data_IF_347877688788
#
_entry.id   IF_347877688788
#
_cell.length_a   1.000
_cell.length_b   1.000
_cell.length_c   1.000
_cell.angle_alpha   90.00
_cell.angle_beta   90.00
_cell.angle_gamma   90.00
#
_symmetry.space_group_name_H-M   'P 1'
#
loop_
_entity.id
_entity.type
_entity.pdbx_description
1 polymer ?
#
# COMPACT_ATOMS: atom_id res chain seq x y z
N UNK A 1 15.02 7.98 67.56
CA UNK A 1 14.66 9.07 66.47
C UNK A 1 15.09 9.25 65.52
N UNK A 2 14.66 8.27 63.94
CA UNK A 2 14.77 8.76 63.02
C UNK A 2 13.77 8.96 62.20
N UNK A 3 14.09 10.13 61.03
CA UNK A 3 12.96 11.13 60.56
C UNK A 3 12.32 10.27 59.38
N UNK A 4 11.29 10.87 59.41
CA UNK A 4 10.37 10.83 58.02
C UNK A 4 11.56 11.16 56.80
N UNK A 5 10.84 10.77 55.76
CA UNK A 5 11.00 10.74 53.98
C UNK A 5 10.18 10.34 53.19
N UNK A 6 8.99 10.81 53.44
CA UNK A 6 7.38 10.34 52.39
C UNK A 6 8.33 10.79 51.44
N UNK A 7 8.48 9.74 50.04
CA UNK A 7 8.41 9.50 49.36
C UNK A 7 6.91 9.81 48.17
N UNK A 8 7.62 10.70 47.96
CA UNK A 8 6.12 11.70 46.85
C UNK A 8 6.23 11.21 45.33
N UNK A 9 6.06 10.27 44.88
CA UNK A 9 6.25 9.18 43.59
C UNK A 9 5.55 10.20 42.75
N UNK A 10 5.97 11.03 42.44
CA UNK A 10 5.42 12.31 41.15
C UNK A 10 5.26 11.22 39.57
N UNK A 11 3.79 10.88 39.26
CA UNK A 11 4.07 10.24 38.38
C UNK A 11 3.79 10.88 36.95
N UNK A 12 4.56 11.23 36.45
CA UNK A 12 4.90 12.21 34.81
C UNK A 12 4.20 11.43 34.04
N UNK A 13 3.09 11.55 33.92
CA UNK A 13 1.94 11.24 32.81
C UNK A 13 2.62 12.49 31.53
N UNK A 14 3.29 11.59 30.74
CA UNK A 14 3.77 12.46 29.53
C UNK A 14 2.80 12.11 28.30
N UNK A 15 1.95 12.82 28.33
CA UNK A 15 0.90 12.52 27.26
C UNK A 15 1.12 13.21 26.01
N UNK A 16 2.35 12.34 25.48
CA UNK A 16 2.40 12.22 23.83
C UNK A 16 1.21 12.39 23.20
N UNK A 17 1.25 13.65 22.89
CA UNK A 17 -0.53 13.96 21.71
C UNK A 17 0.43 13.74 20.26
N UNK A 18 -0.52 12.09 19.68
CA UNK A 18 -0.13 11.57 18.89
C UNK A 18 -1.13 12.18 17.62
N UNK A 19 -0.58 12.89 16.74
CA UNK A 19 -1.17 13.53 15.47
C UNK A 19 -1.42 12.40 14.28
N UNK A 20 -2.57 11.92 14.31
CA UNK A 20 -2.79 10.48 13.20
C UNK A 20 -3.54 10.99 12.40
N UNK A 21 -3.44 10.93 11.38
CA UNK A 21 -4.09 11.07 9.75
C UNK A 21 -4.36 9.44 9.97
N UNK A 22 -5.60 8.59 9.12
CA UNK A 22 -5.75 7.28 8.60
C UNK A 22 -6.37 7.25 7.37
N UNK A 23 -6.19 6.54 6.72
CA UNK A 23 -7.09 6.07 5.49
C UNK A 23 -7.65 4.80 5.13
N UNK A 24 -8.78 4.54 4.90
CA UNK A 24 -9.43 3.72 4.48
C UNK A 24 -9.05 2.21 4.19
N UNK A 25 -8.22 2.34 3.04
CA UNK A 25 -7.44 1.55 2.89
C UNK A 25 -5.80 2.00 1.86
N UNK A 26 -4.59 0.55 1.88
CA UNK A 26 -3.73 0.98 1.09
C UNK A 26 -3.69 0.53 -0.35
N UNK A 27 -4.79 -0.25 -0.41
CA UNK A 27 -5.31 -0.42 -2.05
C UNK A 27 -6.20 -0.74 -2.44
N UNK A 28 -6.89 -0.10 -2.99
CA UNK A 28 -8.43 0.18 -3.88
C UNK A 28 -8.25 -0.84 -5.59
N UNK A 29 -9.38 -1.56 -5.97
CA UNK A 29 -9.22 -1.59 -7.26
C UNK A 29 -10.45 -0.74 -7.15
N UNK A 30 -10.25 -0.28 -9.24
CA UNK A 30 -11.31 0.73 -9.51
C UNK A 30 -12.91 -0.08 -10.05
N UNK A 31 -13.81 0.27 -9.40
CA UNK A 31 -15.25 -0.02 -10.12
C UNK A 31 -15.12 -0.31 -11.51
N UNK A 32 -16.22 -0.50 -11.80
CA UNK A 32 -16.80 -0.54 -12.93
C UNK A 32 -16.58 0.71 -13.91
N UNK A 33 -16.86 1.60 -13.62
CA UNK A 33 -16.91 2.87 -13.76
C UNK A 33 -15.28 3.99 -14.02
N UNK A 34 -14.33 2.64 -12.86
CA UNK A 34 -12.73 3.38 -13.46
C UNK A 34 -13.03 4.15 -12.28
N UNK A 35 -13.46 4.47 -11.31
CA UNK A 35 -13.57 4.83 -9.78
C UNK A 35 -13.18 4.26 -8.63
N UNK A 36 -12.34 5.10 -7.29
CA UNK A 36 -12.31 4.13 -6.13
C UNK A 36 -12.13 5.42 -5.24
N UNK A 37 -12.56 5.27 -4.27
CA UNK A 37 -12.88 6.11 -2.87
C UNK A 37 -11.89 6.16 -1.72
N UNK A 38 -11.15 6.95 -1.47
CA UNK A 38 -10.40 6.53 0.08
C UNK A 38 -11.10 7.58 0.89
N UNK A 39 -11.18 6.80 2.17
CA UNK A 39 -11.72 8.01 3.21
C UNK A 39 -10.44 8.23 4.38
N UNK A 40 -10.15 9.52 4.39
CA UNK A 40 -9.29 9.93 5.24
C UNK A 40 -9.80 10.54 6.19
N UNK A 41 -9.50 10.02 7.31
CA UNK A 41 -10.30 10.40 9.20
C UNK A 41 -8.83 11.04 9.77
N UNK A 42 -9.51 12.27 10.21
CA UNK A 42 -8.50 13.30 11.21
C UNK A 42 -8.70 12.79 12.68
N UNK A 43 -8.06 11.75 12.78
CA UNK A 43 -7.96 11.07 14.46
C UNK A 43 -7.08 12.48 15.66
N UNK A 44 -6.87 12.91 15.22
CA UNK A 44 -6.12 14.06 15.66
C UNK A 44 -7.07 15.14 16.29
N UNK A 45 -6.31 16.03 16.89
CA UNK A 45 -7.32 17.77 18.30
C UNK A 45 -6.93 18.65 17.34
N UNK A 46 -6.21 18.83 16.16
CA UNK A 46 -6.07 20.20 15.57
C UNK A 46 -6.60 19.80 13.94
N UNK A 47 -6.74 20.33 13.13
CA UNK A 47 -7.30 21.23 12.09
C UNK A 47 -6.20 20.03 11.40
N UNK A 48 -6.50 19.44 9.92
CA UNK A 48 -5.40 19.23 8.57
C UNK A 48 -5.58 20.35 8.01
N UNK A 49 -4.65 20.17 7.28
CA UNK A 49 -4.52 20.63 5.44
C UNK A 49 -4.51 19.50 4.80
N UNK A 50 -4.63 18.72 3.82
CA UNK A 50 -4.49 17.60 3.49
C UNK A 50 -4.36 17.62 1.82
N UNK A 51 -3.27 17.44 1.09
CA UNK A 51 -2.81 17.67 -0.71
C UNK A 51 -3.21 16.12 -0.91
N UNK A 52 -3.76 16.02 -2.01
CA UNK A 52 -3.11 14.56 -2.81
C UNK A 52 -2.76 14.92 -4.29
N UNK A 53 -2.07 14.19 -4.56
CA UNK A 53 -0.91 14.03 -5.76
C UNK A 53 -1.67 12.65 -6.24
N UNK A 54 -1.17 12.19 -7.29
CA UNK A 54 -1.56 11.41 -8.00
C UNK A 54 -0.20 10.91 -8.94
N UNK A 55 0.26 9.99 -8.73
CA UNK A 55 1.45 9.68 -10.07
C UNK A 55 1.05 8.10 -10.65
N UNK A 56 1.27 7.88 -11.79
CA UNK A 56 1.54 6.59 -12.41
C UNK A 56 2.72 5.51 -11.79
N UNK A 57 2.17 4.39 -11.68
CA UNK A 57 3.41 3.32 -11.57
C UNK A 57 3.72 2.62 -12.77
N UNK A 58 4.62 2.68 -13.38
CA UNK A 58 5.07 2.08 -14.24
C UNK A 58 5.49 0.88 -14.62
N UNK A 59 5.96 -0.83 -14.74
CA UNK A 59 6.83 -1.41 -14.61
C UNK A 59 7.70 -1.70 -15.42
N UNK A 60 9.14 -1.17 -15.34
CA UNK A 60 10.05 -1.62 -16.57
C UNK A 60 11.35 -2.33 -16.58
N UNK A 61 11.30 -3.17 -17.55
CA UNK A 61 12.27 -4.04 -16.70
C UNK A 61 12.62 -4.64 -15.08
N UNK A 62 11.06 -5.10 -14.72
CA UNK A 62 10.86 -5.44 -13.89
C UNK A 62 11.08 -4.79 -12.39
N UNK A 63 11.22 -3.24 -12.66
CA UNK A 63 11.41 -2.09 -12.12
C UNK A 63 10.39 -1.80 -11.49
N UNK A 64 10.13 -0.92 -10.62
CA UNK A 64 8.74 0.43 -10.26
C UNK A 64 9.66 1.59 -11.20
N UNK A 65 9.39 2.24 -11.77
CA UNK A 65 9.22 3.82 -12.18
C UNK A 65 7.80 4.43 -11.92
N UNK A 66 8.08 5.69 -11.16
CA UNK A 66 6.69 6.24 -10.73
C UNK A 66 6.77 7.98 -12.30
N UNK A 67 5.97 8.36 -12.69
CA UNK A 67 5.67 9.39 -13.27
C UNK A 67 4.45 10.32 -12.02
N UNK A 68 4.88 10.91 -11.98
CA UNK A 68 4.23 12.07 -11.30
C UNK A 68 3.03 13.40 -12.40
N UNK A 69 2.23 13.20 -11.68
CA UNK A 69 1.10 13.74 -12.29
C UNK A 69 1.35 14.91 -12.22
N UNK A 70 1.44 16.26 -12.88
CA UNK A 70 1.90 17.85 -12.82
C UNK A 70 1.43 18.63 -13.82
N UNK A 71 1.35 20.08 -13.47
CA UNK A 71 0.43 20.73 -14.44
C UNK A 71 1.43 20.96 -15.88
N UNK A 72 2.24 20.23 -15.85
CA UNK A 72 3.37 20.37 -16.60
C UNK A 72 3.41 19.03 -17.73
N UNK A 73 2.59 18.47 -17.32
CA UNK A 73 2.28 16.91 -18.20
C UNK A 73 1.24 16.29 -18.02
N UNK A 74 -0.09 17.28 -17.87
CA UNK A 74 -1.47 17.00 -18.49
C UNK A 74 -2.16 16.71 -19.77
N UNK A 75 -1.22 16.24 -20.42
CA UNK A 75 -1.57 15.32 -21.74
C UNK A 75 -1.55 13.83 -22.20
N UNK A 76 -0.34 13.65 -20.53
CA UNK A 76 -0.57 11.99 -20.30
C UNK A 76 -1.42 11.47 -18.87
N UNK A 77 -2.43 12.71 -18.76
CA UNK A 77 -3.28 12.26 -17.59
C UNK A 77 -4.01 11.50 -18.19
N UNK A 78 -3.76 9.79 -16.82
CA UNK A 78 -5.32 8.81 -17.42
C UNK A 78 -6.17 8.79 -15.87
N UNK A 79 -5.35 9.78 -15.31
CA UNK A 79 -6.48 10.00 -13.82
C UNK A 79 -6.39 10.92 -13.25
N UNK A 80 -7.89 11.55 -12.08
CA UNK A 80 -7.75 12.44 -11.41
C UNK A 80 -8.03 12.02 -9.52
N UNK A 81 -7.94 13.36 -8.87
CA UNK A 81 -8.00 13.15 -7.61
C UNK A 81 -9.28 14.51 -7.12
N UNK A 82 -10.09 14.28 -6.70
CA UNK A 82 -10.78 14.84 -6.34
C UNK A 82 -11.46 15.01 -4.90
N UNK A 83 -11.82 15.78 -3.73
CA UNK A 83 -10.50 17.29 -4.09
C UNK A 83 -9.39 17.31 -4.01
N UNK A 84 -8.13 17.64 -4.51
CA UNK A 84 -6.81 17.33 -4.56
C UNK A 84 -6.36 18.10 -3.18
N UNK A 85 -7.10 18.97 -3.21
CA UNK A 85 -6.84 20.08 -1.39
C UNK A 85 -7.85 20.07 -0.33
N UNK A 86 -8.26 19.71 0.50
CA UNK A 86 -9.06 19.87 1.51
C UNK A 86 -8.23 19.82 2.82
N UNK A 87 -9.82 20.60 3.87
CA UNK A 87 -9.85 20.92 5.22
C UNK A 87 -10.67 19.63 6.14
N UNK A 88 -10.00 19.20 6.89
CA UNK A 88 -9.97 17.84 7.80
C UNK A 88 -10.11 18.55 8.94
N UNK A 89 -11.12 18.76 9.48
CA UNK A 89 -11.63 19.52 11.03
C UNK A 89 -11.30 18.05 12.12
N UNK A 90 -10.83 17.98 13.33
CA UNK A 90 -10.59 17.48 14.52
C UNK A 90 -11.94 16.00 14.38
N UNK A 91 -11.63 14.92 14.53
CA UNK A 91 -12.71 13.69 14.74
C UNK A 91 -13.35 13.93 13.51
N UNK A 92 -13.24 14.58 12.35
CA UNK A 92 -13.80 14.45 11.20
C UNK A 92 -13.37 13.59 10.01
N UNK A 93 -13.99 12.73 8.84
CA UNK A 93 -13.70 12.55 7.94
C UNK A 93 -13.89 12.86 6.46
N UNK A 94 -13.26 12.64 5.11
CA UNK A 94 -13.46 13.25 4.07
C UNK A 94 -12.95 12.45 2.90
N UNK A 95 -14.27 11.92 2.01
CA UNK A 95 -13.62 11.44 0.78
C UNK A 95 -13.13 11.90 -0.10
N UNK A 96 -11.64 11.16 -0.14
CA UNK A 96 -10.64 11.54 -1.84
C UNK A 96 -11.42 10.29 -2.66
N UNK A 97 -12.05 10.94 -3.83
CA UNK A 97 -12.36 10.26 -5.53
C UNK A 97 -10.92 10.01 -6.24
N UNK A 98 -10.77 9.15 -6.41
CA UNK A 98 -10.05 9.13 -7.69
C UNK A 98 -10.73 8.36 -8.76
N UNK A 99 -10.39 8.74 -10.10
CA UNK A 99 -11.22 8.59 -11.58
C UNK A 99 -10.03 8.42 -12.69
N UNK A 100 -10.43 7.42 -12.70
CA UNK A 100 -9.48 6.73 -13.82
C UNK A 100 -10.26 7.39 -15.68
N UNK A 101 -9.45 8.24 -16.40
CA UNK A 101 -10.26 8.93 -17.26
C UNK A 101 -9.91 8.47 -18.31
N UNK A 102 -10.16 7.73 -19.17
CA UNK A 102 -9.69 6.90 -20.78
C UNK A 102 -10.71 6.98 -21.67
N UNK A 103 -10.79 8.59 -21.66
CA UNK A 103 -11.67 8.92 -22.89
C UNK A 103 -11.51 8.97 -24.34
N UNK A 104 -9.98 8.81 -24.47
CA UNK A 104 -9.53 9.19 -25.40
C UNK A 104 -8.26 9.00 -26.32
N UNK A 105 -8.73 8.56 -27.51
CA UNK A 105 -7.46 7.48 -28.27
C UNK A 105 -6.11 8.03 -27.84
N UNK A 106 -5.52 9.54 -27.85
CA UNK A 106 -4.30 10.34 -27.61
C UNK A 106 -4.03 9.68 -26.01
N UNK A 107 -5.00 9.51 -24.92
CA UNK A 107 -4.20 8.90 -24.03
C UNK A 107 -3.88 7.84 -23.69
N UNK A 108 -3.35 7.25 -24.85
CA UNK A 108 -2.55 5.67 -25.10
C UNK A 108 -2.93 4.77 -24.11
N UNK A 109 -4.52 4.62 -23.53
CA UNK A 109 -4.60 3.54 -22.92
C UNK A 109 -5.52 2.67 -23.62
N UNK A 110 -4.63 1.33 -23.71
CA UNK A 110 -4.97 0.29 -24.33
C UNK A 110 -5.77 -0.48 -23.57
N UNK A 111 -7.31 -1.15 -24.19
CA UNK A 111 -8.12 -1.59 -23.26
C UNK A 111 -7.61 -3.01 -22.92
N UNK A 112 -8.00 -3.16 -21.72
CA UNK A 112 -7.63 -4.88 -21.03
C UNK A 112 -6.16 -4.87 -20.27
N UNK A 113 -5.24 -3.40 -20.28
CA UNK A 113 -4.31 -3.50 -19.34
C UNK A 113 -3.93 -3.23 -18.67
N UNK A 114 -3.27 -3.95 -17.05
CA UNK A 114 -3.45 -3.63 -15.97
C UNK A 114 -2.79 -1.83 -16.05
N UNK A 115 -3.52 -1.08 -14.73
CA UNK A 115 -2.37 0.37 -14.98
C UNK A 115 -2.61 0.67 -13.27
N UNK A 116 -1.55 1.48 -12.61
CA UNK A 116 -1.28 0.99 -11.02
C UNK A 116 -1.08 2.76 -11.01
N UNK A 117 -1.82 3.08 -9.64
CA UNK A 117 -1.59 4.38 -9.50
C UNK A 117 -1.28 5.19 -8.19
N UNK A 118 -0.43 5.75 -7.82
CA UNK A 118 -0.44 5.92 -6.55
C UNK A 118 -0.95 7.46 -5.90
N UNK A 119 -1.75 7.72 -4.88
CA UNK A 119 -2.15 8.91 -4.27
C UNK A 119 -1.77 8.89 -3.57
N UNK A 120 -0.66 10.19 -2.99
CA UNK A 120 0.01 10.50 -2.20
C UNK A 120 -0.87 11.67 -1.05
N UNK A 121 -1.42 11.05 0.29
CA UNK A 121 -1.98 12.28 0.78
C UNK A 121 -1.20 12.76 2.05
N UNK A 122 -0.86 13.91 1.31
CA UNK A 122 -0.18 14.46 2.84
C UNK A 122 -0.33 15.57 3.43
N UNK A 123 -0.86 15.24 4.95
CA UNK A 123 -1.17 16.32 5.58
C UNK A 123 -0.68 17.66 6.35
N UNK A 124 -0.81 18.49 6.58
CA UNK A 124 -0.24 19.82 6.55
C UNK A 124 -0.99 20.00 7.97
N UNK A 125 -0.44 20.28 8.96
CA UNK A 125 -0.96 20.70 10.62
C UNK A 125 -0.99 22.61 10.15
N UNK A 126 -2.45 22.68 10.21
CA UNK A 126 -3.00 23.87 10.81
C UNK A 126 -2.73 24.92 12.13
N UNK A 127 -2.28 25.86 11.49
CA UNK A 127 -2.20 26.59 13.01
C UNK A 127 -2.85 28.41 12.53
N UNK A 128 -3.38 28.70 13.82
CA UNK A 128 -4.29 29.97 14.10
C UNK A 128 -3.34 30.76 14.14
N UNK A 129 -2.35 30.93 15.13
CA UNK A 129 -0.96 31.64 15.49
C UNK A 129 0.20 31.60 14.91
N UNK A 130 1.24 32.59 15.40
CA UNK A 130 2.44 32.24 15.24
C UNK A 130 3.34 30.99 15.27
N UNK A 131 3.67 30.70 14.78
CA UNK A 131 4.33 28.81 15.07
C UNK A 131 5.44 28.46 16.05
N UNK A 132 5.21 27.49 16.72
CA UNK A 132 6.24 27.98 17.78
C UNK A 132 7.68 27.82 17.14
N UNK A 133 8.35 28.77 18.10
CA UNK A 133 9.75 28.47 17.61
C UNK A 133 10.53 27.68 17.66
N UNK A 134 10.50 26.34 18.04
CA UNK A 134 11.28 25.08 18.66
C UNK A 134 10.13 24.44 18.55
N UNK A 135 9.53 23.88 17.74
CA UNK A 135 8.70 22.44 17.51
C UNK A 135 9.10 21.53 15.89
N UNK A 136 9.79 20.59 16.32
CA UNK A 136 10.20 19.34 15.01
C UNK A 136 8.48 19.17 14.60
N UNK A 137 7.70 19.37 13.35
CA UNK A 137 6.89 18.85 12.96
C UNK A 137 7.01 17.72 12.07
N UNK A 138 6.35 16.44 12.33
CA UNK A 138 6.42 15.40 11.58
C UNK A 138 4.90 15.05 10.70
N UNK A 139 5.07 15.59 9.75
CA UNK A 139 4.03 15.00 8.90
C UNK A 139 3.82 13.84 7.75
N UNK A 140 3.53 12.71 8.46
CA UNK A 140 2.75 11.31 8.16
C UNK A 140 1.67 11.16 6.90
N UNK A 141 1.99 11.09 5.98
CA UNK A 141 1.17 11.04 4.78
C UNK A 141 1.29 9.50 4.34
N UNK A 142 0.15 9.00 3.57
CA UNK A 142 -0.01 7.57 3.12
C UNK A 142 -0.11 7.83 1.51
N UNK A 143 0.54 6.52 0.88
CA UNK A 143 0.56 7.10 -0.56
C UNK A 143 -0.37 5.37 -1.19
N UNK A 144 -1.16 5.15 -0.85
CA UNK A 144 -2.23 4.05 -1.36
C UNK A 144 -2.21 4.12 -2.78
N UNK A 145 -2.50 2.54 -3.27
CA UNK A 145 -2.46 2.32 -4.95
C UNK A 145 -3.69 2.22 -5.04
N UNK A 146 -4.04 2.81 -6.07
CA UNK A 146 -5.73 2.68 -7.19
C UNK A 146 -5.13 1.60 -8.43
N UNK A 147 -5.67 0.34 -8.20
CA UNK A 147 -5.46 -0.89 -9.43
C UNK A 147 -6.48 -0.61 -10.34
N UNK A 148 -6.38 -0.37 -11.57
CA UNK A 148 -7.41 -0.84 -12.94
C UNK A 148 -7.35 -2.23 -13.43
N UNK A 149 -8.31 -2.84 -13.10
CA UNK A 149 -7.69 -4.32 -13.52
C UNK A 149 -7.81 -3.89 -15.07
N UNK A 150 -7.17 -5.15 -15.45
CA UNK A 150 -6.77 -5.85 -16.87
C UNK A 150 -7.69 -6.77 -17.84
N UNK A 151 -7.76 -7.55 -18.66
CA UNK A 151 -8.21 -8.68 -18.67
C UNK A 151 -7.87 -9.78 -18.13
N UNK A 152 -8.40 -10.82 -17.58
CA UNK A 152 -7.55 -12.12 -17.09
C UNK A 152 -7.13 -12.98 -17.88
N UNK A 153 -5.87 -13.48 -17.69
CA UNK A 153 -4.84 -14.44 -18.43
C UNK A 153 -4.50 -15.44 -17.79
N UNK A 154 -4.20 -16.35 -18.17
CA UNK A 154 -3.75 -17.75 -17.50
C UNK A 154 -1.93 -17.37 -17.23
N UNK A 155 -2.06 -17.67 -16.41
CA UNK A 155 -0.24 -17.33 -15.09
C UNK A 155 0.74 -17.64 -15.84
N UNK A 156 1.22 -16.32 -16.01
CA UNK A 156 2.52 -16.59 -16.55
C UNK A 156 4.21 -16.10 -15.31
N UNK A 157 4.48 -16.76 -14.66
CA UNK A 157 5.27 -16.56 -13.50
C UNK A 157 6.50 -17.38 -13.63
N UNK A 158 7.52 -17.21 -13.86
CA UNK A 158 9.28 -17.45 -12.82
C UNK A 158 9.25 -17.09 -11.23
N UNK A 159 9.62 -18.51 -10.81
CA UNK A 159 9.83 -18.49 -9.66
C UNK A 159 11.25 -19.46 -9.24
N UNK A 160 12.41 -17.81 -8.86
CA UNK A 160 13.85 -18.73 -8.49
C UNK A 160 13.69 -18.54 -6.78
N UNK A 161 14.46 -20.15 -6.26
CA UNK A 161 14.62 -19.82 -4.69
C UNK A 161 15.73 -20.30 -4.42
N UNK A 162 16.41 -19.33 -3.39
CA UNK A 162 17.44 -20.35 -2.37
C UNK A 162 16.87 -20.14 -1.25
N UNK A 163 17.73 -20.63 -0.52
CA UNK A 163 17.61 -20.97 1.31
C UNK A 163 16.91 -19.65 1.43
N UNK A 164 17.36 -18.94 1.03
CA UNK A 164 17.15 -17.34 1.87
C UNK A 164 16.30 -16.29 1.40
N UNK A 165 15.80 -16.57 -0.52
CA UNK A 165 15.09 -15.57 -0.68
C UNK A 165 14.25 -16.52 -2.29
N UNK A 166 12.61 -16.34 -2.02
CA UNK A 166 12.45 -16.35 -3.00
C UNK A 166 11.82 -15.10 -4.37
N UNK A 167 12.63 -15.45 -5.24
CA UNK A 167 12.00 -14.56 -6.48
C UNK A 167 10.83 -14.95 -7.25
N UNK A 168 10.14 -13.63 -7.24
CA UNK A 168 9.48 -13.78 -8.39
C UNK A 168 8.81 -13.06 -9.43
N UNK A 169 9.14 -13.46 -10.94
CA UNK A 169 8.73 -12.39 -11.76
C UNK A 169 7.52 -12.11 -12.37
N UNK A 170 7.07 -11.62 -12.91
CA UNK A 170 5.27 -11.82 -13.10
C UNK A 170 5.41 -11.40 -14.88
N UNK A 171 5.09 -12.33 -15.55
CA UNK A 171 5.40 -12.04 -17.03
C UNK A 171 3.75 -11.99 -17.52
N UNK A 172 2.68 -12.33 -16.58
CA UNK A 172 1.32 -11.95 -16.98
C UNK A 172 0.79 -10.27 -16.94
N UNK A 173 -0.13 -10.15 -18.01
CA UNK A 173 -0.54 -8.90 -17.81
C UNK A 173 -1.49 -8.31 -17.01
N UNK A 174 -1.69 -8.76 -15.84
CA UNK A 174 -2.16 -8.62 -14.56
C UNK A 174 -1.60 -8.63 -13.44
N UNK A 175 -1.57 -8.22 -12.51
CA UNK A 175 -1.20 -8.80 -11.11
C UNK A 175 -1.14 -10.23 -11.04
N UNK A 176 -0.55 -10.62 -9.83
CA UNK A 176 -0.76 -12.01 -9.51
C UNK A 176 -1.12 -12.11 -7.99
N UNK A 177 -1.72 -12.46 -7.35
CA UNK A 177 -1.45 -13.31 -5.77
C UNK A 177 -0.33 -14.13 -5.41
N UNK A 178 0.19 -13.67 -5.25
CA UNK A 178 1.30 -15.49 -4.25
C UNK A 178 1.22 -15.28 -3.02
N UNK A 179 0.78 -16.82 -2.56
CA UNK A 179 0.48 -17.18 -1.50
C UNK A 179 1.52 -18.15 -0.85
N UNK A 180 2.58 -17.56 -0.30
CA UNK A 180 3.91 -19.07 0.32
C UNK A 180 3.22 -19.38 1.34
N UNK A 181 3.16 -20.49 1.28
CA UNK A 181 3.03 -21.59 3.04
C UNK A 181 3.95 -22.32 3.07
N UNK A 182 4.65 -22.41 4.08
CA UNK A 182 5.88 -23.04 4.55
C UNK A 182 5.16 -23.68 5.99
N UNK A 183 4.04 -23.67 6.25
CA UNK A 183 3.26 -24.58 7.75
C UNK A 183 3.45 -25.96 7.15
N UNK A 184 4.66 -26.76 7.68
CA UNK A 184 3.84 -28.18 7.62
C UNK A 184 3.33 -29.03 8.66
N UNK A 185 2.95 -29.89 8.59
CA UNK A 185 1.66 -30.45 9.10
C UNK A 185 1.42 -30.62 10.44
N UNK A 186 2.94 -30.30 10.80
CA UNK A 186 3.53 -29.41 12.40
C UNK A 186 2.45 -28.20 12.55
N UNK A 187 1.84 -27.92 13.07
CA UNK A 187 1.41 -27.30 14.56
C UNK A 187 -0.43 -27.03 14.82
N UNK A 188 -1.43 -27.93 15.17
CA UNK A 188 -2.67 -27.86 15.26
C UNK A 188 -2.28 -26.59 16.49
N UNK A 189 -0.98 -26.41 17.36
CA UNK A 189 -1.74 -25.46 18.38
C UNK A 189 -0.71 -23.98 18.28
N UNK A 190 -0.32 -23.94 17.39
CA UNK A 190 -0.05 -22.01 16.59
C UNK A 190 -1.00 -21.20 16.28
N UNK A 191 -1.35 -20.56 17.49
CA UNK A 191 -2.70 -19.40 17.30
C UNK A 191 -2.28 -18.66 16.14
N UNK A 192 -0.95 -18.66 15.21
CA UNK A 192 -0.81 -17.51 14.67
C UNK A 192 -0.03 -18.06 13.06
N UNK A 193 -1.20 -18.35 12.51
CA UNK A 193 -1.16 -18.55 11.31
C UNK A 193 -0.18 -17.27 10.10
N UNK A 194 -0.23 -16.51 10.34
CA UNK A 194 0.54 -15.62 9.34
C UNK A 194 2.00 -15.48 9.71
N UNK A 195 2.60 -16.52 10.73
CA UNK A 195 4.29 -16.66 10.91
C UNK A 195 4.82 -18.14 10.21
N UNK A 196 3.56 -18.53 9.50
CA UNK A 196 3.93 -19.88 8.27
C UNK A 196 3.79 -19.46 7.09
N UNK A 197 2.40 -18.93 6.75
CA UNK A 197 2.16 -18.17 5.32
C UNK A 197 1.94 -16.54 5.27
N UNK A 198 2.33 -16.02 3.83
CA UNK A 198 2.77 -15.23 3.39
C UNK A 198 1.97 -14.35 2.17
N UNK A 199 1.09 -13.68 2.10
CA UNK A 199 0.52 -13.08 0.66
C UNK A 199 1.05 -11.93 0.32
N UNK A 200 1.58 -11.92 -1.21
CA UNK A 200 1.92 -10.92 -1.86
C UNK A 200 1.62 -10.64 -3.54
N UNK A 201 1.29 -9.39 -3.56
CA UNK A 201 0.49 -8.96 -4.73
C UNK A 201 1.65 -8.68 -5.22
N UNK A 202 2.04 -9.24 -6.80
CA UNK A 202 3.09 -8.79 -7.99
C UNK A 202 2.56 -8.43 -8.93
N UNK A 203 2.65 -7.27 -8.86
CA UNK A 203 2.35 -6.75 -10.37
C UNK A 203 2.78 -6.85 -11.75
N UNK A 204 2.07 -6.57 -12.83
CA UNK A 204 2.49 -7.13 -13.85
C UNK A 204 3.83 -6.53 -14.68
N UNK A 205 4.94 -7.41 -15.32
CA UNK A 205 5.64 -7.16 -15.57
C UNK A 205 7.14 -7.10 -14.31
N UNK A 206 6.85 -7.21 -13.14
CA UNK A 206 7.40 -6.92 -12.21
C UNK A 206 8.65 -8.19 -11.97
N UNK A 207 9.75 -7.79 -11.13
CA UNK A 207 10.36 -8.63 -10.90
C UNK A 207 10.92 -8.48 -9.38
N UNK A 208 10.41 -9.05 -8.30
CA UNK A 208 10.22 -8.65 -6.96
C UNK A 208 11.22 -10.33 -5.89
N UNK A 209 12.09 -9.75 -5.32
CA UNK A 209 12.72 -10.84 -4.77
C UNK A 209 12.03 -10.42 -3.26
N UNK A 210 12.01 -11.27 -2.46
CA UNK A 210 11.65 -11.63 -1.49
C UNK A 210 12.74 -12.15 -0.36
N UNK A 211 13.15 -11.60 0.96
CA UNK A 211 13.86 -12.12 1.96
C UNK A 211 12.60 -13.40 2.95
N UNK A 212 12.73 -14.51 2.87
CA UNK A 212 12.63 -15.18 3.22
C UNK A 212 12.60 -15.44 4.64
N UNK A 213 11.83 -15.30 5.93
CA UNK A 213 11.71 -15.17 7.75
C UNK A 213 12.65 -16.81 7.89
N UNK A 214 13.39 -17.03 8.72
CA UNK A 214 13.65 -18.40 8.78
C UNK A 214 12.64 -19.36 9.35
N UNK A 215 11.72 -19.46 9.48
CA UNK A 215 10.40 -19.93 9.50
C UNK A 215 10.07 -20.66 8.19
N UNK A 216 10.21 -20.10 7.03
CA UNK A 216 9.76 -20.15 5.74
C UNK A 216 11.75 -20.88 4.75
N UNK A 217 12.37 -20.83 5.43
CA UNK A 217 13.44 -21.41 5.29
C UNK A 217 13.70 -23.30 5.02
N UNK A 218 12.73 -23.80 4.77
CA UNK A 218 12.44 -25.32 4.56
C UNK A 218 12.95 -25.77 3.62
N UNK A 219 13.39 -27.35 3.52
CA UNK A 219 13.76 -27.63 1.67
C UNK A 219 12.62 -27.98 1.06
N UNK A 220 11.23 -27.59 1.50
CA UNK A 220 9.84 -28.06 1.05
C UNK A 220 9.23 -26.64 0.92
N UNK A 221 9.19 -25.76 -0.27
CA UNK A 221 8.00 -24.51 0.22
C UNK A 221 6.90 -24.52 -1.11
N UNK A 222 5.73 -25.17 -0.25
CA UNK A 222 4.52 -24.78 -0.77
C UNK A 222 4.09 -23.23 -1.89
N UNK A 223 3.77 -22.87 -2.89
CA UNK A 223 3.45 -21.72 -3.61
C UNK A 223 2.46 -21.24 -4.28
N UNK A 224 1.12 -21.17 -4.24
CA UNK A 224 0.23 -21.23 -4.87
C UNK A 224 0.05 -19.41 -5.31
N UNK A 225 -0.18 -19.52 -6.71
CA UNK A 225 -0.05 -18.25 -7.48
C UNK A 225 -1.38 -17.90 -7.96
N UNK A 226 -2.36 -17.03 -7.99
CA UNK A 226 -3.63 -16.53 -8.75
C UNK A 226 -3.41 -15.82 -9.37
N UNK A 227 -4.01 -15.75 -10.50
CA UNK A 227 -4.61 -14.39 -10.85
C UNK A 227 -5.48 -13.27 -10.05
N UNK A 228 -5.31 -12.32 -10.77
CA UNK A 228 -6.02 -11.34 -9.36
C UNK A 228 -7.61 -11.64 -9.47
N UNK A 229 -8.42 -12.19 -10.23
CA UNK A 229 -9.90 -12.50 -9.72
C UNK A 229 -9.57 -13.94 -9.17
N UNK A 230 -8.58 -14.76 -9.55
CA UNK A 230 -8.67 -16.07 -9.32
C UNK A 230 -9.13 -17.05 -10.20
N UNK A 231 -9.34 -16.65 -11.29
CA UNK A 231 -10.40 -17.19 -12.19
C UNK A 231 -8.78 -18.85 -12.69
N UNK A 232 -7.24 -18.09 -12.70
CA UNK A 232 -6.47 -19.29 -12.96
C UNK A 232 -5.60 -19.29 -11.57
N UNK A 233 -5.07 -20.80 -11.02
CA UNK A 233 -4.18 -20.68 -10.49
C UNK A 233 -3.25 -22.01 -10.67
N UNK A 234 -2.33 -21.90 -10.08
CA UNK A 234 -0.76 -22.26 -10.08
C UNK A 234 -0.30 -23.03 -8.76
N UNK A 235 -0.17 -24.30 -8.83
CA UNK A 235 0.80 -24.78 -7.20
C UNK A 235 1.90 -25.12 -7.59
N UNK A 236 2.84 -24.69 -6.54
CA UNK A 236 4.49 -24.97 -7.23
C UNK A 236 4.83 -25.36 -5.63
N UNK A 237 5.75 -26.54 -6.21
CA UNK A 237 6.47 -26.92 -4.57
C UNK A 237 8.33 -27.02 -5.41
N UNK A 238 8.63 -25.75 -4.60
CA UNK A 238 9.94 -25.39 -5.17
C UNK A 238 10.99 -25.63 -4.03
N UNK A 239 12.45 -26.60 -4.37
CA UNK A 239 13.16 -26.90 -3.27
C UNK A 239 14.53 -25.53 -3.77
N UNK A 240 15.48 -25.62 -2.62
CA UNK A 240 16.59 -24.96 -2.85
C UNK A 240 17.84 -26.42 -2.30
#
# INVERSE_FOLDING_TARGET
MFNSLRWFTVFLFISNSCHAVTVSSMIEIADENGQAKYTVTNTGDSRVYLTAEISEIQVQNGEINTIKYTRDNLDIWKASVRPARTIIDPKFEKDIKVTFDCSDVESGCEKGVERVFSIAMVPTPYFEDEQPLHSVQVAIGFAPLLIILGTEEPINVDLNRTKETLNVYNHSAGYVNVSIDACAELIESTKNVSECKRNVRVLAGRNLPFVLPETFQKEDLKVTVKSFKGAFEQVYRLNY
#
